data_IF_889662094447
#
_entry.id   IF_889662094447
#
_cell.length_a   1.000
_cell.length_b   1.000
_cell.length_c   1.000
_cell.angle_alpha   90.00
_cell.angle_beta   90.00
_cell.angle_gamma   90.00
#
_symmetry.space_group_name_H-M   'P 1'
#
loop_
_entity.id
_entity.type
_entity.pdbx_description
1 polymer ?
#
# COMPACT_ATOMS: atom_id res chain seq x y z
N UNK A 1 -37.06 22.94 17.00
CA UNK A 1 -36.84 21.81 16.60
C UNK A 1 -35.63 21.21 15.61
N UNK A 2 -34.45 21.85 15.43
CA UNK A 2 -34.27 22.39 14.00
C UNK A 2 -32.29 22.69 14.37
N UNK A 3 -31.46 21.96 15.46
CA UNK A 3 -29.96 21.98 15.71
C UNK A 3 -29.01 20.74 15.41
N UNK A 4 -30.22 19.66 15.23
CA UNK A 4 -29.49 18.31 15.60
C UNK A 4 -29.06 17.89 13.99
N UNK A 5 -29.46 18.42 13.09
CA UNK A 5 -29.22 17.78 11.59
C UNK A 5 -27.46 18.40 10.95
N UNK A 6 -27.28 19.79 11.20
CA UNK A 6 -26.35 20.55 10.74
C UNK A 6 -24.68 19.35 11.36
N UNK A 7 -24.44 19.10 12.61
CA UNK A 7 -23.20 18.36 13.15
C UNK A 7 -23.48 16.85 12.11
N UNK A 8 -24.62 16.15 12.21
CA UNK A 8 -24.47 15.05 11.88
C UNK A 8 -24.15 15.12 10.05
N UNK A 9 -24.21 16.32 9.34
CA UNK A 9 -24.03 16.36 8.05
C UNK A 9 -23.01 16.41 8.10
N UNK A 10 -22.61 17.40 8.65
CA UNK A 10 -20.85 17.78 8.56
C UNK A 10 -19.51 15.93 9.16
N UNK A 11 -20.20 15.14 10.00
CA UNK A 11 -19.52 14.28 10.41
C UNK A 11 -19.51 13.54 9.43
N UNK A 12 -20.69 13.43 8.78
CA UNK A 12 -20.81 12.57 7.33
C UNK A 12 -20.18 12.84 6.09
N UNK A 13 -20.24 14.07 6.03
CA UNK A 13 -19.09 14.68 5.04
C UNK A 13 -17.86 14.30 4.83
N UNK A 14 -17.39 14.80 6.64
CA UNK A 14 -15.72 13.94 7.03
C UNK A 14 -15.58 12.79 6.79
N UNK A 15 -16.49 11.97 7.12
CA UNK A 15 -16.25 10.28 6.61
C UNK A 15 -16.32 10.02 4.55
N UNK A 16 -17.24 11.18 4.10
CA UNK A 16 -17.11 11.14 2.82
C UNK A 16 -15.92 11.70 2.25
N UNK A 17 -15.33 12.44 3.05
CA UNK A 17 -13.62 13.16 2.17
C UNK A 17 -12.85 11.83 2.26
N UNK A 18 -12.70 11.27 3.76
CA UNK A 18 -11.82 10.27 3.94
C UNK A 18 -11.67 9.17 3.33
N UNK A 19 -13.07 8.79 3.72
CA UNK A 19 -13.29 7.27 1.90
C UNK A 19 -12.59 7.95 0.53
N UNK A 20 -12.87 8.97 -0.03
CA UNK A 20 -12.77 9.62 -1.13
C UNK A 20 -11.08 9.49 -1.60
N UNK A 21 -10.27 9.67 -0.11
CA UNK A 21 -8.85 10.42 0.26
C UNK A 21 -8.48 8.47 -0.50
N UNK A 22 -9.03 7.99 0.76
CA UNK A 22 -8.20 7.01 1.10
C UNK A 22 -8.75 6.01 -0.39
N UNK A 23 -9.59 5.89 -1.13
CA UNK A 23 -9.83 4.80 -2.51
C UNK A 23 -8.85 5.72 -3.20
N UNK A 24 -8.55 6.98 -3.86
CA UNK A 24 -7.73 7.54 -4.66
C UNK A 24 -6.45 7.60 -4.18
N UNK A 25 -6.30 8.02 -3.13
CA UNK A 25 -4.65 7.73 -2.48
C UNK A 25 -4.37 6.18 -2.36
N UNK A 26 -4.70 5.52 -1.94
CA UNK A 26 -4.79 4.17 -2.29
C UNK A 26 -4.54 3.69 -3.76
N UNK A 27 -5.31 3.72 -4.40
CA UNK A 27 -4.86 3.49 -6.25
C UNK A 27 -4.03 4.01 -6.05
N UNK A 28 -3.62 5.43 -5.72
CA UNK A 28 -2.37 6.15 -6.62
C UNK A 28 -1.43 5.85 -6.14
N UNK A 29 -0.97 5.06 -4.92
CA UNK A 29 -0.03 4.46 -4.16
C UNK A 29 0.52 3.26 -5.29
N UNK A 30 -0.60 2.10 -5.05
CA UNK A 30 -0.58 1.21 -5.75
C UNK A 30 0.20 1.38 -7.29
N UNK A 31 -0.44 2.04 -7.92
CA UNK A 31 0.04 2.18 -9.48
C UNK A 31 1.34 2.64 -9.63
N UNK A 32 1.22 3.53 -8.84
CA UNK A 32 3.39 4.52 -8.36
C UNK A 32 4.04 3.53 -8.47
N UNK A 33 3.81 2.57 -7.12
CA UNK A 33 4.89 1.56 -6.18
C UNK A 33 5.00 0.43 -7.84
N UNK A 34 3.70 0.15 -8.11
CA UNK A 34 3.55 -1.21 -9.12
C UNK A 34 4.34 -0.52 -10.41
N UNK A 35 4.38 0.07 -10.78
CA UNK A 35 5.04 0.94 -11.90
C UNK A 35 6.67 0.90 -12.57
N UNK A 36 6.83 1.38 -10.82
CA UNK A 36 8.74 1.45 -10.25
C UNK A 36 9.11 0.62 -10.56
N UNK A 37 8.38 -0.60 -9.81
CA UNK A 37 8.50 -1.96 -9.57
C UNK A 37 8.77 -2.75 -10.79
N UNK A 38 8.30 -2.31 -12.01
CA UNK A 38 7.92 -2.82 -13.19
C UNK A 38 9.28 -2.12 -14.70
N UNK A 39 9.27 -0.60 -13.89
CA UNK A 39 10.25 -0.20 -14.69
C UNK A 39 11.97 -0.59 -14.34
N UNK A 40 12.18 -0.62 -12.94
CA UNK A 40 13.28 -1.35 -12.03
C UNK A 40 13.36 -2.71 -11.73
N UNK A 41 13.04 -3.58 -12.40
CA UNK A 41 12.98 -5.43 -11.63
C UNK A 41 13.89 -5.79 -11.05
N UNK A 42 15.29 -4.92 -11.52
CA UNK A 42 16.74 -5.72 -11.36
C UNK A 42 16.72 -5.17 -9.40
N UNK A 43 16.51 -3.80 -9.26
CA UNK A 43 16.23 -3.47 -8.30
C UNK A 43 15.53 -3.67 -7.38
N UNK A 44 14.05 -4.23 -7.49
CA UNK A 44 13.15 -4.99 -6.77
C UNK A 44 13.50 -6.70 -6.74
N UNK A 45 14.51 -7.11 -7.37
CA UNK A 45 14.63 -8.28 -7.49
C UNK A 45 15.84 -8.19 -6.40
N UNK A 46 17.10 -7.56 -5.92
CA UNK A 46 17.91 -7.00 -4.81
C UNK A 46 17.28 -6.63 -4.00
N UNK A 47 16.24 -5.95 -3.62
CA UNK A 47 15.44 -5.82 -2.62
C UNK A 47 14.86 -6.72 -2.28
N UNK A 48 14.44 -7.85 -2.84
CA UNK A 48 13.62 -9.15 -2.54
C UNK A 48 14.57 -10.13 -1.82
N UNK A 49 15.84 -10.02 -2.73
CA UNK A 49 17.09 -11.02 -2.22
C UNK A 49 17.54 -10.71 -1.10
N UNK A 50 17.69 -9.27 -0.68
CA UNK A 50 18.08 -8.69 0.59
C UNK A 50 17.48 -8.84 1.94
N UNK A 51 16.21 -9.57 1.93
CA UNK A 51 15.28 -9.77 3.16
C UNK A 51 15.91 -11.48 3.55
N UNK A 52 16.95 -12.01 2.48
CA UNK A 52 17.35 -13.49 2.88
C UNK A 52 16.06 -14.42 3.16
N UNK A 53 14.87 -14.30 3.45
CA UNK A 53 13.85 -15.23 3.48
C UNK A 53 13.54 -16.38 1.75
N UNK A 54 13.63 -15.78 0.67
CA UNK A 54 13.80 -16.61 -0.59
C UNK A 54 14.67 -16.97 -1.31
N UNK A 55 14.88 -18.05 -1.61
CA UNK A 55 16.02 -18.64 -2.76
C UNK A 55 15.48 -17.92 -3.98
N UNK A 56 17.15 -17.91 -4.62
CA UNK A 56 17.26 -16.51 -5.70
C UNK A 56 16.57 -16.61 -6.70
N UNK A 57 16.09 -18.15 -7.13
CA UNK A 57 15.09 -18.09 -7.99
C UNK A 57 13.21 -17.42 -7.73
N UNK A 58 13.28 -18.29 -6.59
CA UNK A 58 11.90 -17.68 -6.19
C UNK A 58 11.44 -15.87 -5.79
N UNK A 59 13.18 -15.57 -5.44
CA UNK A 59 13.24 -13.97 -5.64
C UNK A 59 12.96 -13.46 -6.97
N UNK A 60 13.28 -13.66 -7.96
CA UNK A 60 13.45 -13.36 -9.01
C UNK A 60 11.73 -13.47 -9.62
N UNK A 61 11.13 -14.45 -9.32
CA UNK A 61 9.59 -14.49 -9.66
C UNK A 61 8.64 -13.83 -9.12
N UNK A 62 9.44 -13.46 -7.56
CA UNK A 62 8.17 -12.40 -6.92
C UNK A 62 8.66 -10.98 -7.68
N UNK A 63 9.89 -10.40 -7.85
CA UNK A 63 10.12 -9.34 -8.18
C UNK A 63 9.26 -9.19 -9.38
N UNK A 64 9.54 -9.97 -10.71
CA UNK A 64 8.41 -10.05 -11.48
C UNK A 64 6.60 -9.72 -11.37
N UNK A 65 6.59 -10.44 -10.12
CA UNK A 65 4.99 -10.86 -9.86
C UNK A 65 4.22 -9.16 -9.73
N UNK A 66 4.96 -8.81 -8.57
CA UNK A 66 4.74 -7.91 -7.60
C UNK A 66 4.18 -6.60 -8.17
N UNK A 67 4.78 -6.54 -9.10
CA UNK A 67 4.56 -5.36 -9.68
C UNK A 67 3.21 -5.00 -10.63
N UNK A 68 3.40 -6.20 -11.92
CA UNK A 68 1.49 -6.01 -12.23
C UNK A 68 0.67 -6.19 -11.32
N UNK A 69 0.89 -6.79 -10.16
CA UNK A 69 -0.18 -6.88 -9.09
C UNK A 69 -0.56 -6.08 -8.38
N UNK A 70 0.26 -5.35 -8.07
CA UNK A 70 0.13 -3.96 -7.70
C UNK A 70 -0.34 -2.89 -8.59
N UNK A 71 0.13 -3.10 -9.92
CA UNK A 71 -0.58 -1.88 -10.81
C UNK A 71 -2.27 -2.48 -11.17
N UNK A 72 -2.62 -3.66 -11.31
CA UNK A 72 -4.01 -4.57 -11.54
C UNK A 72 -4.63 -3.91 -10.47
N UNK A 73 -4.12 -4.08 -8.81
CA UNK A 73 -4.83 -3.87 -7.64
C UNK A 73 -5.24 -2.52 -7.65
N UNK A 74 -4.35 -1.32 -8.47
CA UNK A 74 -4.52 0.30 -8.12
C UNK A 74 -5.07 0.42 -8.87
N UNK A 75 -5.80 -0.21 -10.01
CA UNK A 75 -6.54 0.11 -11.24
C UNK A 75 -7.83 -0.44 -10.90
N UNK A 76 -8.14 -1.44 -10.28
CA UNK A 76 -9.16 -1.95 -9.58
C UNK A 76 -10.07 -1.03 -8.46
N UNK A 77 -8.81 -0.26 -7.89
CA UNK A 77 -9.50 0.50 -6.51
C UNK A 77 -9.81 1.96 -7.35
N UNK A 78 -8.67 1.89 -8.39
CA UNK A 78 -9.37 3.29 -9.21
C UNK A 78 -10.40 3.36 -9.73
N UNK A 79 -11.35 2.18 -10.68
CA UNK A 79 -12.38 2.42 -11.56
C UNK A 79 -13.28 1.98 -10.76
N UNK A 80 -12.73 1.33 -9.37
CA UNK A 80 -13.91 1.10 -8.21
C UNK A 80 -14.63 -0.47 -8.65
N UNK A 81 -13.98 -1.02 -9.10
CA UNK A 81 -14.27 -2.60 -9.83
C UNK A 81 -14.11 -3.50 -8.34
N UNK A 82 -15.32 -4.08 -7.81
CA UNK A 82 -14.98 -4.98 -6.47
C UNK A 82 -13.89 -4.10 -5.20
N UNK A 83 -14.67 -2.94 -5.22
CA UNK A 83 -13.94 -2.45 -4.03
C UNK A 83 -13.47 -2.97 -2.71
N UNK A 84 -14.53 -3.66 -1.89
CA UNK A 84 -14.36 -4.55 -0.90
C UNK A 84 -13.02 -5.26 -0.98
N UNK A 85 -13.31 -6.30 -2.19
CA UNK A 85 -12.45 -7.08 -2.16
C UNK A 85 -11.26 -7.01 -2.60
N UNK A 86 -11.10 -6.42 -3.43
CA UNK A 86 -9.83 -5.49 -3.71
C UNK A 86 -9.33 -4.78 -3.15
N UNK A 87 -9.56 -3.96 -2.19
CA UNK A 87 -9.36 -3.53 -0.74
C UNK A 87 -8.81 -5.08 0.31
N UNK A 88 -9.73 -5.70 0.49
CA UNK A 88 -9.37 -7.17 1.41
C UNK A 88 -7.93 -7.38 0.80
N UNK A 89 -7.70 -7.31 -0.43
CA UNK A 89 -6.58 -8.38 -0.91
C UNK A 89 -5.19 -7.18 -1.03
N UNK A 90 -5.81 -5.82 -0.86
CA UNK A 90 -4.79 -4.69 -1.09
C UNK A 90 -3.97 -4.68 0.30
N UNK A 91 -4.87 -5.21 1.65
CA UNK A 91 -4.84 -5.01 3.32
C UNK A 91 -3.91 -6.26 3.18
N UNK A 92 -4.33 -7.24 2.89
CA UNK A 92 -3.51 -8.85 3.11
C UNK A 92 -2.15 -8.82 2.42
N UNK A 93 -2.01 -8.13 1.18
CA UNK A 93 -0.39 -7.65 0.72
C UNK A 93 0.11 -6.71 1.74
N UNK A 94 -0.07 -5.72 2.02
CA UNK A 94 0.39 -4.71 2.83
C UNK A 94 0.81 -5.07 4.11
N UNK A 95 -0.37 -6.23 4.88
CA UNK A 95 0.37 -6.59 5.80
C UNK A 95 1.83 -7.64 5.92
N UNK A 96 1.75 -8.35 4.68
CA UNK A 96 2.75 -9.52 4.18
C UNK A 96 4.00 -8.53 4.19
N UNK A 97 3.53 -7.19 3.64
CA UNK A 97 4.73 -6.35 3.36
C UNK A 97 5.59 -5.84 4.62
N UNK A 98 4.52 -5.28 5.66
CA UNK A 98 4.60 -5.13 7.17
C UNK A 98 5.52 -5.78 7.85
N UNK A 99 5.33 -7.53 7.64
CA UNK A 99 5.67 -8.24 8.07
C UNK A 99 7.01 -8.85 8.23
N UNK A 100 7.57 -8.57 6.48
CA UNK A 100 8.96 -8.71 5.85
C UNK A 100 10.13 -7.75 6.34
N UNK A 101 9.33 -6.54 6.12
CA UNK A 101 9.96 -4.88 6.97
C UNK A 101 10.40 -5.24 8.11
N UNK A 102 9.30 -5.57 9.20
CA UNK A 102 9.76 -6.18 10.40
C UNK A 102 10.74 -6.85 10.78
N UNK A 103 10.68 -7.87 10.05
CA UNK A 103 11.21 -9.12 10.34
C UNK A 103 12.99 -9.17 9.93
N UNK A 104 13.24 -7.90 8.43
CA UNK A 104 14.45 -7.68 8.13
C UNK A 104 14.90 -6.41 9.25
N UNK A 105 14.34 -5.60 9.81
CA UNK A 105 14.89 -4.83 10.90
C UNK A 105 14.98 -5.91 12.32
N UNK A 106 14.33 -6.56 12.64
CA UNK A 106 14.94 -7.38 13.83
C UNK A 106 16.28 -8.23 13.14
N UNK A 107 16.17 -8.40 11.91
CA UNK A 107 17.93 -9.32 12.17
C UNK A 107 19.06 -8.16 11.59
N UNK A 108 18.39 -6.99 11.97
CA UNK A 108 19.50 -5.49 11.66
C UNK A 108 20.14 -6.27 10.15
N UNK A 109 19.30 -6.53 9.34
CA UNK A 109 19.40 -6.35 7.86
C UNK A 109 19.72 -5.15 7.32
N UNK A 110 20.48 -4.05 6.13
CA UNK A 110 20.61 -2.87 5.71
C UNK A 110 19.74 -2.90 4.63
N UNK A 111 18.60 -2.87 4.60
CA UNK A 111 17.69 -2.69 3.02
C UNK A 111 16.97 -2.18 2.93
N UNK A 112 16.92 -1.28 1.55
CA UNK A 112 16.46 -0.62 1.06
C UNK A 112 14.89 -1.11 0.82
N UNK A 113 13.99 -0.88 1.44
CA UNK A 113 12.46 -0.74 1.33
C UNK A 113 12.37 -1.32 0.36
N UNK A 114 12.20 -0.38 -0.49
CA UNK A 114 11.93 -0.61 -2.32
C UNK A 114 10.69 -0.44 -2.60
N UNK A 115 9.71 -0.14 -1.65
CA UNK A 115 8.44 0.67 -1.97
C UNK A 115 8.33 1.88 -2.71
N UNK A 116 9.24 2.30 -2.35
CA UNK A 116 9.08 3.89 -4.05
C UNK A 116 10.91 4.07 -3.95
N UNK A 117 11.37 3.37 -5.02
CA UNK A 117 12.76 3.37 -5.34
C UNK A 117 13.92 3.07 -4.50
N UNK A 118 15.47 2.99 -4.36
CA UNK A 118 16.54 3.24 -3.67
C UNK A 118 16.44 4.59 -3.21
N UNK A 119 16.10 3.98 -1.80
CA UNK A 119 16.43 5.86 -1.13
C UNK A 119 18.31 5.71 -1.35
N UNK A 120 18.66 7.40 -1.02
CA UNK A 120 20.25 7.98 -0.96
C UNK A 120 20.71 7.36 0.13
N UNK A 121 21.82 6.14 0.09
CA UNK A 121 22.27 5.44 0.95
C UNK A 121 23.16 6.64 2.00
N UNK A 122 22.88 8.08 2.98
CA UNK A 122 23.20 8.98 3.40
C UNK A 122 22.03 8.84 4.61
N UNK A 123 21.21 8.53 4.58
CA UNK A 123 19.88 8.70 5.77
C UNK A 123 20.18 7.32 7.04
N UNK A 124 20.31 7.43 7.83
CA UNK A 124 20.38 6.21 9.10
C UNK A 124 19.28 5.12 8.83
N UNK A 125 20.11 4.38 8.49
CA UNK A 125 18.72 3.11 8.25
C UNK A 125 17.40 2.73 9.37
N UNK A 126 17.98 2.69 10.58
CA UNK A 126 16.90 2.82 11.75
C UNK A 126 15.95 3.67 11.58
N UNK A 127 16.31 4.99 11.06
CA UNK A 127 14.71 5.86 10.95
C UNK A 127 14.21 5.39 10.10
N UNK A 128 14.90 5.15 8.83
CA UNK A 128 13.92 4.48 7.32
C UNK A 128 13.15 3.60 7.96
N UNK A 129 13.33 2.22 8.85
CA UNK A 129 12.29 1.30 8.83
C UNK A 129 11.19 2.10 9.80
N UNK A 130 11.14 2.97 10.91
CA UNK A 130 10.36 3.37 12.11
C UNK A 130 9.08 4.17 11.29
N UNK A 131 9.50 4.85 10.29
CA UNK A 131 9.17 6.13 9.31
C UNK A 131 7.87 4.74 8.05
N UNK A 132 8.94 3.63 7.93
CA UNK A 132 8.59 3.37 6.58
C UNK A 132 7.40 2.55 7.15
N UNK A 133 7.38 1.69 8.58
CA UNK A 133 6.29 1.00 9.30
C UNK A 133 4.90 2.26 9.64
N UNK A 134 5.55 3.70 10.17
CA UNK A 134 4.66 4.34 10.23
C UNK A 134 3.54 4.41 9.16
N UNK A 135 4.19 4.86 8.11
CA UNK A 135 3.29 5.09 6.57
C UNK A 135 2.74 3.90 6.46
N UNK A 136 3.24 2.71 6.18
CA UNK A 136 2.62 1.65 6.23
C UNK A 136 1.07 0.67 7.06
N UNK A 137 1.71 1.85 8.84
CA UNK A 137 -0.08 1.51 9.44
C UNK A 137 -0.70 2.44 8.62
N UNK A 138 -0.55 3.42 8.51
CA UNK A 138 -1.37 4.68 7.76
C UNK A 138 -1.71 4.04 6.80
N UNK A 139 -1.39 3.29 5.70
CA UNK A 139 -2.06 2.92 4.20
C UNK A 139 -2.55 2.04 4.19
N UNK A 140 -2.14 0.95 5.35
CA UNK A 140 -3.68 -0.07 6.25
C UNK A 140 -4.21 0.38 6.83
N UNK A 141 -4.28 1.79 7.69
CA UNK A 141 -5.48 2.19 8.23
C UNK A 141 -6.54 2.69 7.20
N UNK A 142 -6.20 3.06 6.00
CA UNK A 142 -6.90 3.63 4.78
C UNK A 142 -7.60 2.93 4.58
N UNK A 143 -7.01 1.48 4.38
CA UNK A 143 -7.43 0.27 3.23
C UNK A 143 -8.34 -0.22 4.17
N UNK A 144 -7.86 -0.56 5.48
CA UNK A 144 -9.16 -0.93 6.55
C UNK A 144 -10.22 0.25 6.78
N UNK A 145 -10.27 1.08 6.14
CA UNK A 145 -11.59 2.35 6.19
C UNK A 145 -12.15 1.96 4.86
N UNK A 146 -11.50 1.58 3.88
CA UNK A 146 -12.27 1.81 2.75
C UNK A 146 -12.74 0.18 2.54
N UNK A 147 -12.66 -0.82 3.33
CA UNK A 147 -13.50 -1.93 3.10
C UNK A 147 -14.58 -1.79 4.12
N UNK A 148 -14.54 -0.78 4.93
CA UNK A 148 -15.66 -0.84 5.65
C UNK A 148 -16.71 0.27 4.96
N UNK A 149 -16.27 1.22 4.84
CA UNK A 149 -16.68 2.59 4.48
C UNK A 149 -16.24 3.01 2.61
N UNK A 150 -16.76 1.97 1.64
CA UNK A 150 -16.34 2.03 0.34
C UNK A 150 -16.68 3.52 -0.48
N UNK A 151 -16.07 4.18 -0.72
CA UNK A 151 -16.45 5.12 -1.56
C UNK A 151 -17.41 5.43 -2.75
N UNK A 152 -18.36 4.59 -2.87
CA UNK A 152 -19.20 3.86 -4.31
C UNK A 152 -19.76 5.32 -5.27
N UNK A 153 -19.46 6.48 -5.03
CA UNK A 153 -20.08 7.47 -5.76
C UNK A 153 -19.16 7.53 -7.44
N UNK A 154 -18.16 7.02 -7.34
CA UNK A 154 -17.41 7.40 -9.26
C UNK A 154 -17.22 5.44 -9.08
N UNK A 155 -17.70 4.44 -8.83
CA UNK A 155 -17.46 2.92 -8.59
C UNK A 155 -18.20 2.71 -10.05
N UNK A 156 -17.41 2.26 -10.90
CA UNK A 156 -18.17 1.38 -12.14
C UNK A 156 -18.64 0.09 -11.94
N UNK A 157 -18.41 -0.74 -10.81
CA UNK A 157 -18.58 -2.26 -9.92
C UNK A 157 -18.71 -1.90 -8.84
N UNK A 158 -19.11 -1.05 -8.03
CA UNK A 158 -18.79 -1.31 -6.42
C UNK A 158 -18.33 -2.70 -5.68
#
# INVERSE_FOLDING_TARGET
MGRLNTKLLGVNYAFDVVSFIARFGMAAVWIIAGAEKMAHPLDTMQSIKAYEIFTPEWSGYLAQLIGPLELVGGMLLLLGIFLRESSKVAAVVMVLFMVGILQAWLRGLDIDCGCFGAADATADPRMNYGLTLLRDVAFLFLTAWTIKRPFTKFALHP
#
